data_IF_178367214961
#
_entry.id   IF_178367214961
#
_cell.length_a   1.000
_cell.length_b   1.000
_cell.length_c   1.000
_cell.angle_alpha   90.00
_cell.angle_beta   90.00
_cell.angle_gamma   90.00
#
_symmetry.space_group_name_H-M   'P 1'
#
loop_
_entity.id
_entity.type
_entity.pdbx_description
1 polymer ?
#
# COMPACT_ATOMS: atom_id res chain seq x y z
N UNK A 1 -5.70 0.15 -13.29
CA UNK A 1 -5.40 -1.41 -13.24
C UNK A 1 -4.00 -1.44 -12.68
N UNK A 2 -3.21 -2.68 -11.96
CA UNK A 2 -1.75 -2.78 -11.79
C UNK A 2 -0.78 -3.27 -12.49
N UNK A 3 -1.51 -4.61 -13.55
CA UNK A 3 -0.61 -5.09 -14.28
C UNK A 3 -0.53 -4.33 -15.85
N UNK A 4 0.91 -4.42 -16.04
CA UNK A 4 1.34 -3.63 -16.72
C UNK A 4 1.28 -3.99 -18.21
N UNK A 5 0.45 -5.27 -18.20
CA UNK A 5 0.60 -5.40 -19.82
C UNK A 5 -1.24 -5.20 -19.97
N UNK A 6 -1.80 -4.65 -19.45
CA UNK A 6 -2.95 -4.03 -19.37
C UNK A 6 -3.31 -3.10 -20.15
N UNK A 7 -4.30 -3.33 -20.56
CA UNK A 7 -4.70 -1.99 -21.99
C UNK A 7 -5.37 -1.14 -21.15
N UNK A 8 -5.78 -1.44 -19.46
CA UNK A 8 -6.01 -0.37 -18.90
C UNK A 8 -5.08 0.01 -17.62
N UNK A 9 -3.77 -0.45 -17.97
CA UNK A 9 -2.67 0.30 -17.54
C UNK A 9 -2.49 2.14 -17.63
N UNK A 10 -2.15 2.51 -16.96
CA UNK A 10 -1.96 4.36 -16.61
C UNK A 10 -0.53 4.52 -16.61
N UNK A 11 0.23 4.45 -17.72
CA UNK A 11 1.67 4.95 -17.64
C UNK A 11 2.52 5.67 -17.21
N UNK A 12 1.50 7.13 -17.27
CA UNK A 12 1.87 8.35 -16.90
C UNK A 12 1.60 8.28 -15.28
N UNK A 13 1.63 7.82 -14.76
CA UNK A 13 1.36 7.67 -13.29
C UNK A 13 2.72 7.00 -12.81
N UNK A 14 3.40 6.10 -13.28
CA UNK A 14 4.36 5.75 -13.13
C UNK A 14 5.48 6.47 -13.04
N UNK A 15 6.54 6.05 -11.67
CA UNK A 15 7.39 7.22 -10.69
C UNK A 15 8.79 6.71 -10.77
N UNK A 16 8.58 5.57 -10.89
CA UNK A 16 10.13 4.71 -11.08
C UNK A 16 9.97 3.45 -11.10
N UNK A 17 10.65 2.65 -11.87
CA UNK A 17 10.63 1.53 -12.06
C UNK A 17 12.40 0.32 -11.96
N UNK A 18 12.20 -0.82 -11.24
CA UNK A 18 13.00 -1.48 -10.77
C UNK A 18 13.07 -2.88 -11.69
N UNK A 19 13.98 -3.82 -11.25
CA UNK A 19 13.95 -5.22 -12.24
C UNK A 19 12.35 -5.90 -11.77
N UNK A 20 12.17 -5.88 -10.76
CA UNK A 20 11.20 -7.19 -10.37
C UNK A 20 9.53 -6.21 -9.85
N UNK A 21 9.88 -4.82 -9.48
CA UNK A 21 8.61 -3.83 -9.16
C UNK A 21 8.88 -2.82 -9.81
N UNK A 22 8.16 -2.05 -9.53
CA UNK A 22 7.70 -0.41 -9.97
C UNK A 22 6.45 0.48 -8.62
N UNK A 23 7.08 1.89 -8.80
CA UNK A 23 6.08 2.72 -7.55
C UNK A 23 5.67 3.30 -8.71
N UNK A 24 4.35 3.80 -7.79
CA UNK A 24 3.51 4.62 -8.83
C UNK A 24 2.25 5.16 -8.55
N UNK A 25 1.96 6.22 -8.61
CA UNK A 25 0.75 7.22 -7.83
C UNK A 25 -0.75 6.69 -8.18
N UNK A 26 -1.28 6.16 -6.86
CA UNK A 26 -2.43 5.43 -6.76
C UNK A 26 -3.87 6.51 -7.35
N UNK A 27 -4.35 5.83 -8.07
CA UNK A 27 -5.53 6.19 -8.84
C UNK A 27 -5.95 6.41 -7.76
N UNK A 28 -7.23 7.71 -7.83
CA UNK A 28 -7.65 8.27 -6.59
C UNK A 28 -6.56 8.64 -5.59
N UNK A 29 -5.73 9.38 -6.11
CA UNK A 29 -4.54 9.81 -4.63
C UNK A 29 -6.01 10.74 -3.52
N UNK A 30 -5.33 10.30 -2.38
CA UNK A 30 -5.81 11.38 -1.03
C UNK A 30 -4.99 11.82 -0.45
N UNK A 31 -3.52 12.36 -1.15
CA UNK A 31 -2.94 13.53 -0.76
C UNK A 31 -1.39 13.38 -1.88
N UNK A 32 -0.75 14.42 -1.74
CA UNK A 32 0.90 14.25 -2.44
C UNK A 32 1.29 13.23 -1.69
N UNK A 33 2.35 11.97 -2.36
CA UNK A 33 2.83 10.95 -1.81
C UNK A 33 1.72 9.74 -1.84
N UNK A 34 0.80 10.02 -1.83
CA UNK A 34 -0.25 8.74 -1.80
C UNK A 34 0.04 7.85 -3.17
N UNK A 35 1.27 6.65 -2.70
CA UNK A 35 1.78 5.75 -3.83
C UNK A 35 1.27 4.45 -3.69
N UNK A 36 1.25 3.74 -4.92
CA UNK A 36 1.36 2.18 -4.50
C UNK A 36 2.87 1.60 -5.35
N UNK A 37 3.23 0.80 -4.39
CA UNK A 37 4.51 -0.25 -4.83
C UNK A 37 3.53 -1.82 -5.50
N UNK A 38 4.33 -1.82 -6.64
CA UNK A 38 3.75 -3.52 -7.01
C UNK A 38 4.74 -4.12 -7.99
N UNK A 39 5.00 -5.34 -7.68
CA UNK A 39 5.69 -6.41 -8.60
C UNK A 39 5.35 -6.24 -10.04
N UNK A 40 5.94 -6.67 -10.77
CA UNK A 40 6.00 -6.62 -12.47
C UNK A 40 5.21 -8.04 -12.59
N UNK A 41 5.48 -9.05 -11.92
CA UNK A 41 5.04 -10.39 -12.18
C UNK A 41 3.54 -10.44 -10.65
N UNK A 42 2.43 -10.70 -11.89
CA UNK A 42 1.17 -11.03 -11.13
C UNK A 42 1.42 -12.02 -9.96
N UNK A 43 1.40 -11.52 -9.14
CA UNK A 43 1.12 -11.90 -7.64
C UNK A 43 0.52 -11.13 -7.10
N UNK A 44 -0.53 -12.20 -5.84
CA UNK A 44 -1.31 -11.88 -4.67
C UNK A 44 -1.10 -11.20 -3.93
N UNK A 45 0.15 -11.86 -2.92
CA UNK A 45 0.67 -11.47 -1.97
C UNK A 45 2.05 -11.41 -1.78
N UNK A 46 2.35 -10.49 -0.67
CA UNK A 46 3.76 -10.42 -0.82
C UNK A 46 5.17 -11.35 -0.27
N UNK A 47 4.19 -12.75 0.64
CA UNK A 47 4.30 -14.09 0.91
C UNK A 47 4.79 -14.97 -0.64
N UNK A 48 4.41 -14.37 -2.00
CA UNK A 48 4.50 -15.19 -3.20
C UNK A 48 5.77 -14.28 -3.53
N UNK A 49 6.66 -13.40 -3.22
CA UNK A 49 7.62 -12.89 -3.89
C UNK A 49 8.99 -13.28 -3.78
N UNK A 50 9.71 -13.33 -4.58
CA UNK A 50 10.97 -13.75 -4.37
C UNK A 50 11.80 -12.32 -3.69
N UNK A 51 12.89 -13.09 -2.69
CA UNK A 51 13.71 -12.14 -1.99
C UNK A 51 14.18 -10.98 -2.24
N UNK A 52 14.10 -11.05 -4.06
CA UNK A 52 14.64 -9.42 -4.66
C UNK A 52 13.50 -8.67 -4.71
N UNK A 53 12.77 -9.14 -5.21
CA UNK A 53 10.94 -8.29 -5.08
C UNK A 53 11.02 -7.63 -3.91
N UNK A 54 10.63 -8.69 -2.74
CA UNK A 54 10.40 -7.93 -1.06
C UNK A 54 11.79 -6.88 -0.95
N UNK A 55 12.71 -7.24 -1.34
CA UNK A 55 13.98 -6.19 -0.90
C UNK A 55 13.48 -4.61 -1.90
N UNK A 56 13.48 -4.38 -2.76
CA UNK A 56 12.45 -3.53 -3.95
C UNK A 56 11.30 -2.77 -3.16
N UNK A 57 10.61 -3.75 -2.95
CA UNK A 57 9.61 -2.89 -1.91
C UNK A 57 9.68 -2.38 -1.03
N UNK A 58 10.69 -3.15 -0.01
CA UNK A 58 11.52 -1.76 1.19
C UNK A 58 12.17 -1.06 1.16
N UNK A 59 12.76 -1.04 -0.27
CA UNK A 59 13.95 0.20 -0.23
C UNK A 59 12.40 1.32 -1.20
N UNK A 60 11.90 0.64 -2.11
CA UNK A 60 10.96 1.78 -2.17
C UNK A 60 10.11 2.72 -1.05
N UNK A 61 9.58 1.49 -0.14
CA UNK A 61 9.05 1.82 1.05
C UNK A 61 9.79 2.91 1.77
N UNK A 62 11.32 2.91 2.00
CA UNK A 62 12.38 3.81 2.90
C UNK A 62 12.31 4.96 1.68
N UNK A 63 12.41 4.72 0.65
CA UNK A 63 12.77 6.49 -0.39
C UNK A 63 11.48 6.89 -0.21
N UNK A 64 10.46 6.18 -0.47
CA UNK A 64 8.98 7.00 -0.03
C UNK A 64 8.94 7.47 1.59
N UNK A 65 9.13 7.08 2.20
CA UNK A 65 9.58 7.63 3.91
C UNK A 65 10.29 8.84 3.85
N UNK A 66 11.40 8.89 3.28
CA UNK A 66 12.56 9.46 3.53
C UNK A 66 11.62 11.09 2.54
N UNK A 67 10.88 10.86 1.37
CA UNK A 67 10.40 12.07 0.59
C UNK A 67 9.63 12.29 1.63
N UNK A 68 8.52 11.78 2.13
CA UNK A 68 7.19 12.20 3.02
C UNK A 68 8.26 12.44 4.65
N UNK A 69 9.29 12.88 4.62
CA UNK A 69 10.12 13.24 5.62
C UNK A 69 9.84 14.65 5.40
N UNK A 70 10.30 14.89 4.62
CA UNK A 70 10.69 16.27 3.93
C UNK A 70 9.33 16.91 4.44
N UNK A 71 7.95 16.49 4.23
CA UNK A 71 6.96 17.62 4.28
C UNK A 71 6.26 17.23 5.68
N UNK A 72 7.07 16.84 6.66
CA UNK A 72 6.31 16.44 7.62
C UNK A 72 5.47 15.88 7.91
N UNK A 73 5.42 14.57 6.92
CA UNK A 73 4.30 13.18 6.54
C UNK A 73 5.17 11.96 7.35
N UNK A 74 4.13 11.54 8.08
CA UNK A 74 4.27 9.92 7.84
C UNK A 74 3.68 9.03 6.72
N UNK A 75 4.02 7.84 7.13
CA UNK A 75 2.65 6.65 6.36
C UNK A 75 2.24 5.56 7.48
N UNK A 76 0.66 5.43 6.50
CA UNK A 76 -0.03 4.45 6.83
C UNK A 76 -0.01 3.44 5.46
N UNK A 77 1.14 2.40 5.50
CA UNK A 77 1.29 1.54 4.57
C UNK A 77 0.29 0.71 4.53
N UNK A 78 -0.77 -0.09 3.55
CA UNK A 78 -1.65 -1.36 3.50
C UNK A 78 -0.94 -2.19 2.64
N UNK A 79 -1.02 -3.46 2.73
CA UNK A 79 -1.37 -4.54 1.76
C UNK A 79 -3.31 -5.34 1.83
N UNK A 80 -3.23 -5.58 1.03
CA UNK A 80 -4.69 -6.58 1.29
C UNK A 80 -4.15 -7.62 0.13
N UNK A 81 -3.93 -9.03 1.27
CA UNK A 81 -3.80 -10.28 0.31
C UNK A 81 -4.58 -11.30 0.53
N UNK A 82 -4.89 -11.86 -0.62
CA UNK A 82 -5.94 -12.57 -0.79
C UNK A 82 -5.44 -14.08 -1.50
N UNK A 83 -6.23 -15.02 -1.17
CA UNK A 83 -5.86 -16.58 -1.60
C UNK A 83 -6.31 -16.33 -3.16
N UNK A 84 -5.67 -16.88 -4.45
CA UNK A 84 -5.76 -16.75 -5.81
C UNK A 84 -7.17 -17.82 -5.65
N UNK A 85 -8.42 -17.66 -5.66
CA UNK A 85 -9.91 -19.05 -5.72
C UNK A 85 -9.96 -18.46 -7.30
N UNK A 86 -9.44 -18.13 -8.19
CA UNK A 86 -9.51 -18.16 -9.26
C UNK A 86 -8.61 -18.27 -10.63
N UNK A 87 -8.49 -19.05 -11.36
CA UNK A 87 -7.19 -19.69 -12.42
C UNK A 87 -7.46 -18.87 -13.70
N UNK A 88 -8.61 -17.91 -12.90
CA UNK A 88 -8.49 -16.61 -14.49
C UNK A 88 -7.47 -15.49 -14.07
N UNK A 89 -6.64 -14.75 -15.47
CA UNK A 89 -5.62 -14.17 -15.49
C UNK A 89 -6.82 -12.80 -15.09
N UNK A 90 -7.45 -12.70 -14.19
CA UNK A 90 -8.30 -11.49 -13.59
C UNK A 90 -8.15 -11.23 -12.12
N UNK A 91 -7.39 -12.55 -11.58
CA UNK A 91 -7.13 -11.88 -10.22
C UNK A 91 -6.27 -10.33 -9.55
N UNK A 92 -6.50 -10.55 -8.12
CA UNK A 92 -5.36 -9.45 -7.71
C UNK A 92 -4.59 -9.40 -7.84
N UNK A 93 -3.81 -8.04 -8.16
CA UNK A 93 -2.23 -7.43 -8.08
C UNK A 93 -2.30 -7.15 -7.21
N UNK A 94 -1.05 -7.67 -6.10
CA UNK A 94 -0.52 -7.08 -5.23
C UNK A 94 -0.19 -5.52 -5.29
N UNK A 95 -0.16 -4.71 -4.15
CA UNK A 95 -0.19 -3.72 -4.78
C UNK A 95 -0.09 -3.10 -3.28
N UNK A 96 1.22 -2.80 -2.42
CA UNK A 96 1.44 -1.69 -1.29
C UNK A 96 1.02 -0.66 -1.35
N UNK A 97 0.33 -0.02 -0.75
CA UNK A 97 -0.43 0.97 -1.01
C UNK A 97 -0.26 2.37 0.35
N UNK A 98 1.05 3.36 0.21
CA UNK A 98 1.18 4.46 1.23
C UNK A 98 0.63 5.72 1.20
N UNK A 99 -0.26 5.77 2.37
CA UNK A 99 -0.94 7.19 2.57
C UNK A 99 -0.37 8.33 3.68
N UNK A 100 0.00 9.13 2.80
CA UNK A 100 0.64 10.27 3.24
C UNK A 100 -0.29 10.89 4.65
N UNK A 101 0.42 10.76 6.21
CA UNK A 101 -0.60 11.36 7.32
C UNK A 101 0.46 12.33 8.12
N UNK A 102 -0.04 13.61 7.76
CA UNK A 102 1.10 14.74 8.65
C UNK A 102 0.81 13.98 10.03
N UNK A 103 2.34 14.26 10.72
CA UNK A 103 3.24 13.59 11.63
C UNK A 103 1.78 13.70 13.19
N UNK A 104 1.79 15.30 12.96
CA UNK A 104 0.21 15.52 14.61
C UNK A 104 -0.76 14.64 14.43
N UNK A 105 -1.38 13.65 13.25
CA UNK A 105 -2.59 13.27 13.32
C UNK A 105 -1.85 11.78 13.14
N UNK A 106 -0.87 11.57 13.03
CA UNK A 106 -0.33 9.73 12.90
C UNK A 106 -0.46 9.33 14.05
N UNK A 107 -0.57 9.68 15.29
CA UNK A 107 -1.16 8.90 16.41
C UNK A 107 -2.51 8.86 16.20
N UNK A 108 -3.39 9.65 16.38
CA UNK A 108 -4.97 9.57 16.21
C UNK A 108 -5.40 8.86 15.35
N UNK A 109 -5.10 8.78 13.93
CA UNK A 109 -5.47 8.18 12.93
C UNK A 109 -5.53 6.73 12.67
N UNK A 110 -3.78 6.38 13.64
CA UNK A 110 -3.70 4.80 13.74
C UNK A 110 -4.51 4.38 14.81
N UNK A 111 -4.52 5.32 15.62
CA UNK A 111 -5.39 4.42 17.22
C UNK A 111 -7.11 4.44 16.21
N UNK A 112 -7.21 5.32 15.42
CA UNK A 112 -8.76 4.73 15.16
C UNK A 112 -9.09 3.95 14.07
N UNK A 113 -7.92 3.96 13.09
CA UNK A 113 -7.71 2.24 12.26
C UNK A 113 -7.95 1.29 12.91
N UNK A 114 -7.18 1.35 13.68
CA UNK A 114 -6.77 0.07 14.69
C UNK A 114 -8.65 -0.42 15.68
N UNK A 115 -9.33 0.69 15.98
CA UNK A 115 -10.15 0.40 16.58
C UNK A 115 -11.46 0.13 15.70
N UNK A 116 -11.42 0.46 14.46
CA UNK A 116 -12.06 -0.22 13.63
C UNK A 116 -11.73 -1.42 12.98
N UNK A 117 -11.13 -1.90 12.34
CA UNK A 117 -10.44 -2.75 12.57
C UNK A 117 -10.98 -3.73 13.40
N UNK A 118 -10.84 -3.81 14.92
CA UNK A 118 -10.82 -4.46 15.60
C UNK A 118 -11.89 -4.79 15.60
N UNK A 119 -12.93 -3.93 15.39
CA UNK A 119 -14.57 -3.67 15.75
C UNK A 119 -14.97 -4.95 14.93
N UNK A 120 -14.25 -5.20 13.55
CA UNK A 120 -14.62 -6.17 12.88
C UNK A 120 -13.83 -7.83 13.15
N UNK A 121 -14.31 -8.84 12.73
CA UNK A 121 -14.41 -9.85 13.07
C UNK A 121 -13.25 -10.31 13.08
N UNK A 122 -11.67 -9.89 12.83
CA UNK A 122 -10.80 -10.15 12.23
C UNK A 122 -9.72 -10.39 13.77
N UNK A 123 -8.86 -11.02 13.16
CA UNK A 123 -8.00 -11.96 14.60
C UNK A 123 -6.42 -10.48 14.06
N UNK A 124 -5.93 -9.99 14.86
CA UNK A 124 -5.25 -9.37 15.08
C UNK A 124 -3.48 -10.16 15.96
N UNK A 125 -2.31 -9.97 14.73
CA UNK A 125 -1.11 -10.38 15.12
C UNK A 125 -0.20 -9.20 15.28
N UNK A 126 0.48 -8.64 16.08
CA UNK A 126 1.64 -7.90 15.94
C UNK A 126 3.07 -8.63 15.38
N UNK A 127 3.47 -7.82 14.51
CA UNK A 127 4.83 -8.68 13.70
C UNK A 127 6.09 -7.91 14.82
N UNK A 128 6.93 -8.83 15.54
CA UNK A 128 7.83 -8.62 15.59
C UNK A 128 8.98 -8.19 15.17
N UNK A 129 9.87 -6.91 15.35
CA UNK A 129 10.99 -6.63 15.24
C UNK A 129 11.64 -7.89 14.34
N UNK A 130 12.16 -7.63 12.59
CA UNK A 130 12.73 -8.55 12.40
C UNK A 130 12.16 -9.83 11.54
N UNK A 131 10.82 -9.96 12.27
CA UNK A 131 9.96 -11.26 11.52
C UNK A 131 9.68 -11.12 10.24
N UNK A 132 9.63 -11.74 9.33
CA UNK A 132 9.62 -11.98 7.90
C UNK A 132 7.90 -11.98 7.99
N UNK A 133 7.20 -11.36 6.92
CA UNK A 133 5.60 -11.20 6.94
C UNK A 133 5.41 -12.97 6.62
N UNK A 134 6.44 -13.33 5.27
CA UNK A 134 5.93 -15.14 5.51
C UNK A 134 6.17 -16.21 6.26
N UNK A 135 7.18 -16.02 7.45
CA UNK A 135 6.73 -17.21 8.29
C UNK A 135 5.62 -16.42 9.37
N UNK A 136 5.14 -15.41 9.39
CA UNK A 136 3.89 -15.32 9.75
C UNK A 136 2.28 -15.52 9.27
N UNK A 137 2.62 -16.18 8.17
CA UNK A 137 1.29 -15.88 7.20
C UNK A 137 0.94 -17.33 6.81
N UNK A 138 1.68 -18.46 6.89
CA UNK A 138 1.65 -19.47 6.53
C UNK A 138 0.75 -20.53 7.42
N UNK A 139 -0.79 -20.41 6.79
CA UNK A 139 -1.51 -21.15 7.92
C UNK A 139 -2.67 -21.20 6.74
N UNK A 140 -3.32 -22.72 6.57
CA UNK A 140 -4.12 -23.00 5.89
C UNK A 140 -5.99 -22.74 6.39
N UNK A 141 -5.79 -22.40 7.63
CA UNK A 141 -7.17 -21.70 7.99
C UNK A 141 -7.85 -20.55 7.38
N UNK A 142 -6.48 -19.26 6.99
CA UNK A 142 -6.91 -18.04 6.46
C UNK A 142 -6.86 -17.85 4.88
N UNK A 143 -7.75 -17.06 4.82
CA UNK A 143 -8.31 -16.98 2.96
C UNK A 143 -7.46 -15.82 2.72
N UNK A 144 -7.27 -14.84 3.54
CA UNK A 144 -7.05 -13.53 3.58
C UNK A 144 -6.36 -13.23 4.40
N UNK A 145 -5.14 -12.26 4.08
CA UNK A 145 -4.79 -11.38 5.20
C UNK A 145 -4.53 -10.00 4.88
N UNK A 146 -4.62 -8.64 5.92
CA UNK A 146 -4.25 -7.68 5.69
C UNK A 146 -2.90 -7.16 6.45
N UNK A 147 -2.11 -6.94 6.46
CA UNK A 147 -1.07 -6.08 6.74
C UNK A 147 -1.56 -4.42 6.89
N UNK A 148 -0.47 -4.05 7.78
CA UNK A 148 -0.80 -2.47 8.16
C UNK A 148 -0.04 -2.20 8.70
N UNK A 149 0.75 -1.33 8.62
CA UNK A 149 2.20 -0.22 8.92
C UNK A 149 2.39 0.99 8.91
N UNK A 150 2.42 1.79 10.59
CA UNK A 150 2.32 2.73 10.95
C UNK A 150 3.52 3.43 10.66
N UNK A 151 4.68 4.39 10.41
CA UNK A 151 6.18 4.42 9.64
C UNK A 151 6.08 5.68 9.66
N UNK A 152 7.33 6.16 9.90
CA UNK A 152 7.49 7.51 9.71
C UNK A 152 8.18 8.32 10.90
N UNK A 153 8.61 9.65 10.97
CA UNK A 153 8.86 10.44 12.18
C UNK A 153 8.25 10.44 13.15
N UNK A 154 6.91 10.78 12.56
CA UNK A 154 5.56 10.66 13.76
C UNK A 154 5.01 10.05 14.16
N UNK A 155 5.37 8.86 13.79
CA UNK A 155 5.14 7.09 14.61
C UNK A 155 6.42 6.52 14.86
N UNK A 156 7.26 6.55 15.89
CA UNK A 156 8.61 6.16 16.31
C UNK A 156 8.27 5.35 17.84
N UNK A 157 8.32 3.93 17.87
CA UNK A 157 8.90 2.84 16.90
C UNK A 157 7.81 2.78 16.16
N UNK A 158 8.67 2.47 14.51
CA UNK A 158 7.24 1.93 13.64
C UNK A 158 6.38 0.45 14.10
N UNK A 159 5.15 0.54 13.75
CA UNK A 159 4.19 -0.96 14.61
C UNK A 159 3.91 -1.31 13.13
N UNK A 160 4.11 -2.38 12.59
CA UNK A 160 3.20 -3.67 12.03
C UNK A 160 2.33 -4.57 12.81
N UNK A 161 1.35 -4.74 11.91
CA UNK A 161 0.57 -5.37 12.36
C UNK A 161 -0.10 -6.50 11.14
N UNK A 162 -0.25 -7.43 11.30
CA UNK A 162 -1.50 -8.37 10.40
C UNK A 162 -3.21 -8.75 11.14
N UNK A 163 -3.74 -8.79 10.34
CA UNK A 163 -4.82 -9.16 10.27
C UNK A 163 -5.39 -10.41 9.56
N UNK A 164 -5.80 -11.50 10.17
CA UNK A 164 -6.30 -12.38 9.32
C UNK A 164 -8.24 -12.57 9.12
N UNK A 165 -7.97 -13.35 7.97
CA UNK A 165 -9.49 -13.85 7.93
C UNK A 165 -9.77 -15.34 7.66
N UNK A 166 -10.19 -15.75 8.21
CA UNK A 166 -10.54 -17.06 8.54
C UNK A 166 -11.32 -17.62 7.36
N UNK A 167 -11.53 -19.25 6.84
CA UNK A 167 -11.84 -19.12 5.15
C UNK A 167 -13.18 -19.46 5.41
N UNK A 168 -14.07 -19.79 6.35
CA UNK A 168 -15.44 -19.13 7.07
C UNK A 168 -16.26 -18.49 7.21
N UNK A 169 -15.56 -17.49 7.43
CA UNK A 169 -15.79 -16.12 7.91
C UNK A 169 -16.62 -15.32 6.64
N UNK A 170 -17.38 -14.28 6.66
CA UNK A 170 -17.89 -13.53 5.51
C UNK A 170 -17.13 -12.82 4.87
N UNK A 171 -17.43 -12.95 3.38
CA UNK A 171 -16.52 -12.23 2.28
C UNK A 171 -16.41 -10.78 2.60
N UNK A 172 -14.80 -10.22 2.57
CA UNK A 172 -14.72 -8.90 2.70
C UNK A 172 -14.16 -7.82 1.96
N UNK A 173 -15.03 -6.72 1.19
CA UNK A 173 -14.94 -5.93 0.19
C UNK A 173 -13.41 -5.76 0.28
N UNK A 174 -12.52 -5.61 -1.44
CA UNK A 174 -11.60 -5.09 -1.46
C UNK A 174 -10.94 -3.75 -1.23
N UNK A 175 -12.30 -2.89 -1.12
CA UNK A 175 -12.26 -1.60 -0.89
C UNK A 175 -12.42 -1.40 0.92
N UNK A 176 -12.11 -2.28 1.90
CA UNK A 176 -11.88 -2.02 3.27
C UNK A 176 -11.08 -1.40 4.11
N UNK A 177 -9.51 -1.77 3.30
CA UNK A 177 -8.78 -1.07 3.73
C UNK A 177 -8.73 0.41 3.33
N UNK A 178 -8.76 0.81 2.26
CA UNK A 178 -9.02 2.02 1.81
C UNK A 178 -10.63 2.67 1.97
N UNK A 179 -11.59 1.71 2.96
CA UNK A 179 -12.51 2.86 3.55
C UNK A 179 -12.34 2.98 4.88
N UNK A 180 -11.36 2.25 5.29
CA UNK A 180 -10.61 2.56 7.38
C UNK A 180 -9.75 3.69 7.57
N UNK A 181 -9.24 3.42 6.35
CA UNK A 181 -8.42 5.00 6.07
C UNK A 181 -8.68 6.58 5.66
N UNK A 182 -10.04 6.11 4.84
CA UNK A 182 -10.60 7.09 4.74
C UNK A 182 -11.18 7.82 5.39
N UNK A 183 -12.06 6.70 6.27
CA UNK A 183 -12.83 6.99 7.24
C UNK A 183 -12.19 7.44 8.57
N UNK A 184 -10.88 7.46 9.09
CA UNK A 184 -9.94 7.66 9.88
C UNK A 184 -9.78 9.29 9.59
N UNK A 185 -9.42 9.50 8.06
CA UNK A 185 -9.07 10.47 7.47
C UNK A 185 -10.47 11.48 8.27
N UNK A 186 -11.50 11.37 8.33
CA UNK A 186 -12.28 12.24 8.11
C UNK A 186 -13.13 12.10 6.55
N UNK A 187 -12.55 11.55 5.46
CA UNK A 187 -13.39 11.59 4.19
C UNK A 187 -13.76 10.18 3.42
N UNK A 188 -14.78 10.10 4.30
CA UNK A 188 -15.51 8.51 4.24
C UNK A 188 -15.89 8.26 2.70
N UNK A 189 -16.15 9.53 1.67
CA UNK A 189 -16.71 9.79 0.54
C UNK A 189 -15.77 9.11 -0.60
N UNK A 190 -14.65 9.28 -0.16
CA UNK A 190 -13.35 8.97 -0.78
C UNK A 190 -13.11 7.55 -0.93
N UNK A 191 -13.60 6.84 0.05
CA UNK A 191 -13.76 5.43 -0.33
C UNK A 191 -13.47 5.13 -1.32
N UNK A 192 -14.40 4.68 -2.42
CA UNK A 192 -14.75 4.52 -3.64
C UNK A 192 -13.32 5.80 -4.52
N UNK A 193 -12.33 4.72 -5.05
CA UNK A 193 -11.40 5.88 -5.46
C UNK A 193 -11.79 6.17 -7.45
N UNK A 194 -12.73 5.63 -7.84
CA UNK A 194 -13.34 5.61 -8.92
C UNK A 194 -14.02 7.20 -9.09
N UNK A 195 -14.68 7.89 -8.04
CA UNK A 195 -15.09 9.03 -7.60
C UNK A 195 -13.80 10.17 -7.19
N UNK A 196 -12.75 9.66 -6.99
CA UNK A 196 -11.51 10.78 -6.86
C UNK A 196 -10.71 10.49 -8.14
N UNK A 197 -11.18 10.07 -9.30
CA UNK A 197 -10.54 10.17 -10.79
C UNK A 197 -10.47 11.86 -10.91
N UNK A 198 -9.47 12.12 -11.70
CA UNK A 198 -9.07 13.39 -12.75
C UNK A 198 -8.76 13.00 -13.81
N UNK A 199 -8.81 14.41 -14.58
CA UNK A 199 -8.74 14.16 -16.02
C UNK A 199 -7.05 13.63 -16.59
N UNK A 200 -7.14 12.59 -17.61
CA UNK A 200 -5.76 12.53 -18.24
C UNK A 200 -4.50 13.75 -17.78
N UNK A 201 -4.77 15.01 -18.39
CA UNK A 201 -4.08 15.95 -18.15
C UNK A 201 -3.59 16.93 -16.60
N UNK A 202 -4.71 16.23 -15.46
CA UNK A 202 -4.44 16.83 -14.56
C UNK A 202 -3.57 15.53 -13.64
N UNK A 203 -3.97 14.21 -14.17
CA UNK A 203 -2.77 13.26 -13.28
C UNK A 203 -1.46 13.08 -13.98
N UNK A 204 -1.24 13.75 -15.25
CA UNK A 204 -0.11 14.01 -16.27
C UNK A 204 0.43 14.78 -15.43
N UNK A 205 0.15 16.14 -15.25
CA UNK A 205 0.36 17.57 -14.60
C UNK A 205 1.18 16.91 -12.79
N UNK A 206 -0.08 16.33 -12.22
CA UNK A 206 0.47 15.57 -10.97
C UNK A 206 1.70 14.94 -11.00
N UNK A 207 1.33 14.12 -11.98
CA UNK A 207 2.66 12.92 -12.29
C UNK A 207 4.05 13.47 -12.58
N UNK A 208 3.92 14.24 -12.83
CA UNK A 208 5.35 15.05 -13.94
C UNK A 208 5.65 15.74 -12.40
N UNK A 209 5.05 16.48 -11.51
CA UNK A 209 5.58 17.51 -10.28
C UNK A 209 6.13 16.38 -9.18
N UNK A 210 5.35 15.70 -9.13
CA UNK A 210 5.57 14.53 -8.13
C UNK A 210 6.74 13.69 -8.28
N UNK A 211 7.30 13.26 -9.96
CA UNK A 211 8.02 12.70 -9.93
C UNK A 211 9.51 13.75 -10.12
N UNK A 212 9.15 14.57 -10.34
CA UNK A 212 10.40 15.71 -10.21
C UNK A 212 10.90 15.71 -8.07
N UNK A 213 9.53 16.19 -7.91
CA UNK A 213 9.97 16.48 -6.39
C UNK A 213 10.65 14.91 -5.50
N UNK A 214 9.81 14.05 -6.67
CA UNK A 214 10.86 12.58 -5.53
C UNK A 214 12.03 11.60 -6.40
N UNK A 215 12.65 12.73 -7.38
CA UNK A 215 14.06 12.04 -7.62
C UNK A 215 15.16 12.05 -7.07
N UNK A 216 15.47 12.64 -5.94
CA UNK A 216 16.57 12.91 -5.28
C UNK A 216 16.28 11.94 -3.59
N UNK A 217 15.35 11.00 -4.16
CA UNK A 217 14.74 9.72 -2.96
C UNK A 217 14.61 8.35 -3.86
N UNK A 218 14.77 8.72 -5.09
CA UNK A 218 14.37 7.38 -6.20
C UNK A 218 15.06 6.41 -5.91
N UNK A 219 15.26 5.34 -5.40
CA UNK A 219 16.56 4.42 -5.23
C UNK A 219 17.08 4.18 -6.88
N UNK A 220 16.30 3.83 -8.02
CA UNK A 220 17.24 3.82 -9.27
C UNK A 220 18.08 4.77 -9.72
N UNK A 221 17.56 6.09 -9.62
CA UNK A 221 18.57 7.22 -9.46
C UNK A 221 19.59 7.84 -8.87
N UNK A 222 19.39 7.27 -7.69
CA UNK A 222 20.85 7.47 -6.53
C UNK A 222 22.08 6.59 -6.99
N UNK A 223 21.91 5.90 -7.97
CA UNK A 223 23.47 5.15 -8.63
C UNK A 223 23.94 5.48 -9.84
N UNK A 224 24.08 6.69 -10.88
CA UNK A 224 24.45 7.59 -11.87
C UNK A 224 25.05 8.95 -11.44
#
# INVERSE_FOLDING_TARGET
RFCMSSKHFKEHLVMSVSDQTYMKISQGSLGKGHVAITPIDHVTSTVQLTPKALEEIETYESSALAFLKRRNCSAVIIEHAMEDSSSSSNGFHLHREMFPIEDSRMKRISERIEHTLRRKRYRMQKIPPGTSIRDVVIDSRYSQYFYVAFAGEGFKPQRRLIYFKEKDSAAVPYTLMRMVVTDALGCPQKSNWRSCQKSLQEEEKVSQSLRDEFQPFDPMHQGS
#
